data_IF_353161396976
#
_entry.id   IF_353161396976
#
_cell.length_a   1.000
_cell.length_b   1.000
_cell.length_c   1.000
_cell.angle_alpha   90.00
_cell.angle_beta   90.00
_cell.angle_gamma   90.00
#
_symmetry.space_group_name_H-M   'P 1'
#
loop_
_entity.id
_entity.type
_entity.pdbx_description
1 polymer ?
#
# COMPACT_ATOMS: atom_id res chain seq x y z
N UNK A 1 -6.07 1.83 26.44
CA UNK A 1 -6.18 2.82 25.59
C UNK A 1 -6.37 2.48 24.45
N UNK A 2 -7.08 3.57 23.66
CA UNK A 2 -7.91 3.30 22.20
C UNK A 2 -6.69 2.80 21.40
N UNK A 3 -5.76 3.45 21.27
CA UNK A 3 -4.14 3.75 20.88
C UNK A 3 -3.65 2.67 20.67
N UNK A 4 -3.58 1.98 21.89
CA UNK A 4 -3.00 0.82 21.77
C UNK A 4 -3.62 -0.81 21.10
N UNK A 5 -4.51 -0.32 21.55
CA UNK A 5 -5.54 -1.75 20.84
C UNK A 5 -5.41 -1.41 19.71
N UNK A 6 -5.38 -0.48 19.15
CA UNK A 6 -5.15 -0.10 17.42
C UNK A 6 -3.81 -0.80 16.97
N UNK A 7 -2.86 -0.48 17.38
CA UNK A 7 -1.93 -0.72 17.23
C UNK A 7 -1.22 -2.14 17.44
N UNK A 8 -1.90 -2.99 18.20
CA UNK A 8 -2.26 -4.03 18.90
C UNK A 8 -2.82 -5.42 17.61
N UNK A 9 -3.84 -4.08 17.23
CA UNK A 9 -5.06 -4.79 16.25
C UNK A 9 -3.98 -5.54 14.68
N UNK A 10 -3.30 -4.39 14.41
CA UNK A 10 -2.70 -3.51 13.41
C UNK A 10 -1.80 -5.03 13.22
N UNK A 11 -0.66 -5.24 14.22
CA UNK A 11 0.59 -6.30 14.43
C UNK A 11 -0.43 -7.47 14.29
N UNK A 12 -1.33 -7.90 14.90
CA UNK A 12 -1.33 -8.99 15.09
C UNK A 12 -2.59 -9.23 13.30
N UNK A 13 -3.12 -8.33 12.75
CA UNK A 13 -3.61 -8.15 11.11
C UNK A 13 -2.20 -8.40 10.47
N UNK A 14 -1.06 -7.60 10.34
CA UNK A 14 0.16 -7.80 10.06
C UNK A 14 0.85 -9.62 10.28
N UNK A 15 0.63 -10.34 11.24
CA UNK A 15 1.06 -11.32 11.57
C UNK A 15 0.19 -12.34 10.67
N UNK A 16 -1.07 -12.04 10.58
CA UNK A 16 -1.81 -13.06 9.93
C UNK A 16 -1.66 -12.93 8.66
N UNK A 17 -1.20 -11.54 8.31
CA UNK A 17 -1.12 -11.61 6.14
C UNK A 17 0.18 -12.46 6.38
N UNK A 18 1.21 -12.07 7.13
CA UNK A 18 2.48 -12.92 6.65
C UNK A 18 2.70 -14.02 6.72
N UNK A 19 1.50 -14.93 7.80
CA UNK A 19 1.15 -16.54 7.94
C UNK A 19 0.77 -17.03 6.56
N UNK A 20 -0.37 -16.02 6.03
CA UNK A 20 -1.11 -16.21 4.58
C UNK A 20 0.02 -16.34 3.37
N UNK A 21 0.53 -15.09 3.24
CA UNK A 21 1.55 -14.78 2.14
C UNK A 21 2.58 -16.28 2.21
N UNK A 22 2.99 -16.81 3.80
CA UNK A 22 3.86 -17.86 3.67
C UNK A 22 2.84 -19.06 3.05
N UNK A 23 2.30 -19.41 3.27
CA UNK A 23 0.94 -20.10 2.99
C UNK A 23 0.99 -20.43 1.02
N UNK A 24 1.31 -19.19 0.82
CA UNK A 24 1.13 -19.03 -0.63
C UNK A 24 1.96 -18.92 -1.02
N UNK A 25 3.50 -19.07 -0.49
CA UNK A 25 4.87 -18.52 -1.56
C UNK A 25 4.97 -17.41 -2.31
N UNK A 26 4.27 -16.62 -1.52
CA UNK A 26 3.85 -15.05 -2.09
C UNK A 26 4.76 -14.08 -1.22
N UNK A 27 4.56 -12.81 -2.18
CA UNK A 27 5.26 -11.77 -1.83
C UNK A 27 4.08 -10.53 -2.20
N UNK A 28 4.13 -9.18 -1.09
CA UNK A 28 3.44 -8.19 -1.01
C UNK A 28 4.10 -6.77 -0.89
N UNK A 29 3.64 -6.35 -1.83
CA UNK A 29 4.07 -4.90 -1.91
C UNK A 29 3.53 -3.71 -1.51
N UNK A 30 3.87 -2.69 -1.50
CA UNK A 30 2.54 -1.61 -0.71
C UNK A 30 2.93 -0.27 -1.36
N UNK A 31 2.23 0.54 -1.42
CA UNK A 31 2.38 1.87 -2.47
C UNK A 31 1.30 2.50 -1.68
N UNK A 32 2.13 3.67 -1.08
CA UNK A 32 1.71 4.50 0.22
C UNK A 32 1.44 6.02 -0.57
N UNK A 33 0.20 6.82 0.12
CA UNK A 33 0.62 8.61 0.21
C UNK A 33 0.31 9.14 1.35
N UNK A 34 -0.97 8.92 1.91
CA UNK A 34 -1.16 9.64 2.57
C UNK A 34 -0.57 9.12 4.47
N UNK A 35 -0.25 8.00 4.29
CA UNK A 35 0.24 7.18 5.39
C UNK A 35 1.43 6.68 5.19
N UNK A 36 1.83 7.60 4.46
CA UNK A 36 3.88 8.24 4.63
C UNK A 36 4.40 6.83 5.06
N UNK A 37 4.53 5.23 4.89
CA UNK A 37 5.11 4.22 4.94
C UNK A 37 3.99 3.51 6.08
N UNK A 38 3.40 3.86 6.42
CA UNK A 38 2.61 3.29 8.09
C UNK A 38 2.33 1.72 7.62
N UNK A 39 1.66 1.49 6.53
CA UNK A 39 1.64 0.38 5.56
C UNK A 39 2.45 -0.86 6.01
N UNK A 40 3.67 0.00 5.07
CA UNK A 40 4.94 -1.33 5.28
C UNK A 40 5.43 -1.23 6.28
N UNK A 41 5.31 -0.18 7.68
CA UNK A 41 6.07 -0.58 8.61
C UNK A 41 5.03 -1.39 9.45
N UNK A 42 3.98 -1.47 9.37
CA UNK A 42 2.92 -2.25 10.45
C UNK A 42 3.52 -3.84 9.70
N UNK A 43 3.94 -4.08 8.68
CA UNK A 43 4.00 -5.12 8.10
C UNK A 43 5.44 -5.65 8.11
N UNK A 44 6.32 -4.95 7.45
CA UNK A 44 7.99 -5.23 8.75
C UNK A 44 8.20 -5.51 10.31
N UNK A 45 7.51 -4.65 10.94
CA UNK A 45 7.81 -5.01 12.58
C UNK A 45 7.45 -6.42 12.77
N UNK A 46 6.92 -7.19 11.84
CA UNK A 46 6.55 -8.85 12.41
C UNK A 46 8.08 -8.91 12.18
N UNK A 47 8.88 -10.19 12.88
CA UNK A 47 10.20 -11.02 12.40
C UNK A 47 9.56 -12.01 11.90
N UNK A 48 10.51 -12.33 10.74
CA UNK A 48 10.93 -12.88 9.76
C UNK A 48 10.17 -12.34 8.31
N UNK A 49 9.38 -11.34 8.40
CA UNK A 49 8.73 -10.67 7.32
C UNK A 49 9.62 -10.50 5.84
N UNK A 50 11.30 -10.51 6.03
CA UNK A 50 11.79 -10.53 5.14
C UNK A 50 11.20 -11.64 3.80
N UNK A 51 10.49 -12.71 4.30
CA UNK A 51 9.99 -14.07 3.80
C UNK A 51 8.65 -13.56 2.58
N UNK A 52 8.13 -12.59 3.17
CA UNK A 52 6.80 -12.12 2.20
C UNK A 52 6.50 -10.70 1.97
N UNK A 53 7.71 -9.89 2.29
CA UNK A 53 7.57 -8.06 2.18
C UNK A 53 8.77 -8.14 1.29
N UNK A 54 8.16 -7.76 -0.10
CA UNK A 54 8.67 -7.21 -0.98
C UNK A 54 9.94 -6.08 -1.33
N UNK A 55 8.80 -4.95 -1.58
CA UNK A 55 9.12 -3.39 -1.15
C UNK A 55 8.03 -2.81 -0.77
N UNK A 56 8.51 -1.32 -0.10
CA UNK A 56 7.29 -0.55 -0.48
C UNK A 56 7.77 0.98 -1.16
N UNK A 57 6.63 1.86 -1.89
CA UNK A 57 6.81 2.61 -2.27
C UNK A 57 5.76 3.81 -1.54
N UNK A 58 6.73 4.89 -1.23
CA UNK A 58 5.86 6.37 -0.58
C UNK A 58 6.39 7.27 -1.57
N UNK A 59 5.16 7.34 -2.49
CA UNK A 59 5.08 8.17 -3.58
C UNK A 59 3.72 9.52 -2.91
N UNK A 60 4.24 10.24 -2.62
CA UNK A 60 3.08 11.32 -1.45
C UNK A 60 2.72 12.56 -2.66
N UNK A 61 3.31 13.13 -3.53
CA UNK A 61 3.37 13.99 -4.64
C UNK A 61 2.58 13.30 -5.82
N UNK A 62 1.45 13.76 -6.53
CA UNK A 62 1.43 13.19 -7.70
C UNK A 62 2.36 13.23 -8.68
N UNK A 63 3.48 14.22 -8.75
CA UNK A 63 4.86 13.79 -9.96
C UNK A 63 5.29 12.63 -9.43
N UNK A 64 5.45 12.21 -7.78
CA UNK A 64 6.15 11.35 -7.73
C UNK A 64 5.45 9.88 -8.08
N UNK A 65 3.97 9.33 -7.95
CA UNK A 65 3.48 8.87 -8.30
C UNK A 65 3.23 8.67 -10.13
N UNK A 66 3.69 9.32 -10.47
CA UNK A 66 3.42 9.30 -11.96
C UNK A 66 5.21 8.73 -12.37
N UNK A 67 6.43 8.89 -11.39
CA UNK A 67 7.30 9.14 -11.97
C UNK A 67 8.43 7.55 -11.03
N UNK A 68 7.43 7.17 -9.93
CA UNK A 68 7.85 6.29 -9.47
C UNK A 68 7.09 4.57 -9.65
N UNK A 69 5.84 5.11 -10.15
CA UNK A 69 4.45 4.14 -10.12
C UNK A 69 3.61 3.63 -11.74
N UNK A 70 4.24 5.14 -12.08
CA UNK A 70 3.79 5.07 -13.60
C UNK A 70 2.18 5.42 -13.83
N UNK A 71 1.72 6.02 -12.35
CA UNK A 71 0.15 6.37 -12.50
C UNK A 71 0.47 7.56 -13.41
N UNK A 72 -0.62 7.36 -15.13
CA UNK A 72 -0.96 8.42 -16.10
C UNK A 72 -1.00 10.19 -15.49
N UNK A 73 -0.12 10.73 -15.88
CA UNK A 73 -0.31 12.03 -15.24
C UNK A 73 -1.44 12.86 -15.46
N UNK A 74 -2.06 11.97 -17.02
CA UNK A 74 -3.38 12.95 -17.50
C UNK A 74 -5.13 12.48 -16.88
N UNK A 75 -4.67 11.59 -15.01
CA UNK A 75 -5.54 10.74 -14.28
C UNK A 75 -5.78 11.73 -13.92
N UNK A 76 -4.86 12.60 -12.72
CA UNK A 76 -5.24 13.79 -11.95
C UNK A 76 -6.22 14.65 -11.82
N UNK A 77 -5.95 15.35 -13.37
CA UNK A 77 -7.16 16.23 -13.13
C UNK A 77 -8.55 15.76 -13.65
N UNK A 78 -8.39 14.45 -13.80
CA UNK A 78 -10.01 14.24 -14.37
C UNK A 78 -10.85 13.30 -13.08
N UNK A 79 -10.07 12.46 -12.09
CA UNK A 79 -10.59 11.71 -11.14
C UNK A 79 -9.98 12.35 -9.81
N UNK A 80 -8.43 13.34 -9.86
CA UNK A 80 -7.97 13.43 -8.82
C UNK A 80 -7.38 12.21 -7.90
N UNK A 81 -6.99 12.97 -7.13
CA UNK A 81 -5.33 12.32 -6.54
C UNK A 81 -6.11 10.99 -5.55
N UNK A 82 -7.23 11.48 -4.82
CA UNK A 82 -7.67 10.76 -4.07
C UNK A 82 -8.94 9.51 -4.86
N UNK A 83 -8.85 8.63 -5.23
CA UNK A 83 -9.75 7.86 -6.29
C UNK A 83 -9.34 6.79 -6.36
N UNK A 84 -10.40 6.09 -6.71
CA UNK A 84 -10.13 4.22 -7.08
C UNK A 84 -9.53 4.42 -8.11
N UNK A 85 -9.23 4.99 -9.47
CA UNK A 85 -8.84 4.96 -10.67
C UNK A 85 -6.99 5.39 -10.46
N UNK A 86 -6.86 6.25 -9.57
CA UNK A 86 -5.47 6.21 -9.00
C UNK A 86 -4.55 5.14 -8.06
N UNK A 87 -5.35 4.67 -7.30
CA UNK A 87 -4.87 3.73 -6.26
C UNK A 87 -4.88 3.03 -7.52
N UNK A 88 -5.97 2.14 -8.01
CA UNK A 88 -5.52 0.95 -8.39
C UNK A 88 -4.55 0.96 -9.95
N UNK A 89 -3.69 2.14 -10.04
CA UNK A 89 -3.41 2.35 -11.36
C UNK A 89 -1.50 2.10 -10.11
N UNK A 90 -1.58 2.74 -8.88
CA UNK A 90 -0.28 2.89 -8.11
C UNK A 90 -0.39 1.32 -7.80
N UNK A 91 -0.99 0.58 -7.90
CA UNK A 91 -0.71 -1.14 -7.31
C UNK A 91 -0.24 -1.99 -8.40
N UNK A 92 -0.96 -1.36 -9.69
CA UNK A 92 -0.26 -2.17 -10.87
C UNK A 92 1.31 -1.65 -10.73
N UNK A 93 1.67 -0.09 -10.79
CA UNK A 93 2.99 0.12 -11.06
C UNK A 93 3.71 -0.37 -9.51
N UNK A 94 3.37 -0.52 -8.81
CA UNK A 94 4.18 -1.11 -7.64
C UNK A 94 4.23 -2.82 -7.76
N UNK A 95 3.13 -3.37 -8.27
CA UNK A 95 3.39 -4.67 -8.75
C UNK A 95 4.43 -5.38 -10.15
N UNK A 96 4.46 -4.12 -10.70
CA UNK A 96 5.56 -4.13 -12.15
C UNK A 96 6.82 -4.09 -11.15
N UNK A 97 6.95 -2.93 -10.98
CA UNK A 97 8.35 -3.15 -10.23
C UNK A 97 8.98 -4.02 -9.17
N UNK A 98 8.20 -4.03 -8.44
CA UNK A 98 8.74 -5.02 -7.29
C UNK A 98 8.47 -6.63 -7.34
N UNK A 99 7.53 -6.84 -8.17
CA UNK A 99 7.31 -8.60 -9.46
C UNK A 99 6.75 -9.10 -8.16
N UNK A 100 5.83 -8.29 -7.00
CA UNK A 100 5.16 -9.10 -5.80
C UNK A 100 3.99 -9.60 -6.58
N UNK A 101 3.29 -10.57 -5.78
CA UNK A 101 2.12 -11.08 -6.66
C UNK A 101 1.09 -10.48 -5.98
N UNK A 102 1.03 -9.74 -4.43
CA UNK A 102 -0.06 -9.10 -4.08
C UNK A 102 0.44 -7.29 -3.97
N UNK A 103 -0.35 -6.41 -4.14
CA UNK A 103 -0.01 -4.82 -3.69
C UNK A 103 -1.29 -4.35 -2.99
N UNK A 104 -0.46 -3.72 -2.26
CA UNK A 104 -1.63 -2.54 -1.83
C UNK A 104 -1.39 -1.23 -2.02
N UNK A 105 -2.32 -0.55 -2.10
CA UNK A 105 -2.12 0.69 -2.32
C UNK A 105 -3.51 1.45 -1.74
N UNK A 106 -2.48 3.35 -1.24
CA UNK A 106 -3.51 3.62 -0.29
C UNK A 106 -2.88 5.02 -0.46
N UNK A 107 -4.57 5.95 -1.37
CA UNK A 107 -4.18 7.41 -1.35
C UNK A 107 -5.50 7.86 -1.02
N UNK A 108 -5.19 9.45 -0.26
CA UNK A 108 -5.84 10.31 0.68
C UNK A 108 -5.40 11.56 0.73
N UNK A 109 -6.39 12.13 1.72
CA UNK A 109 -5.77 13.38 2.30
C UNK A 109 -6.17 13.21 3.93
N UNK A 110 -4.83 13.53 4.82
CA UNK A 110 -4.96 13.86 5.93
C UNK A 110 -5.53 14.40 7.04
N UNK A 111 -6.32 14.39 7.58
CA UNK A 111 -7.13 15.45 8.16
C UNK A 111 -8.89 14.66 8.44
N UNK A 112 -9.60 15.20 9.15
CA UNK A 112 -11.05 14.58 9.63
C UNK A 112 -11.79 14.60 8.40
N UNK A 113 -11.64 15.83 7.81
CA UNK A 113 -13.16 15.77 6.28
C UNK A 113 -11.85 15.38 5.05
N UNK A 114 -11.06 14.94 5.08
CA UNK A 114 -10.52 14.28 3.88
C UNK A 114 -11.04 12.84 3.94
N UNK A 115 -11.12 12.52 2.73
CA UNK A 115 -11.80 11.00 1.90
C UNK A 115 -10.19 10.42 1.80
N UNK A 116 -10.67 8.90 1.56
CA UNK A 116 -9.58 7.98 1.63
C UNK A 116 -9.78 6.92 0.70
N UNK A 117 -8.92 6.66 -0.58
CA UNK A 117 -9.16 5.41 -1.65
C UNK A 117 -8.43 4.21 -1.01
N UNK A 118 -8.84 3.07 -1.28
CA UNK A 118 -7.94 1.89 -0.97
C UNK A 118 -7.62 1.18 -1.94
N UNK A 119 -6.67 0.46 -2.41
CA UNK A 119 -7.06 -0.77 -3.15
C UNK A 119 -5.83 -2.42 -2.92
N UNK A 120 -6.42 -3.11 -3.29
CA UNK A 120 -5.91 -4.06 -3.05
C UNK A 120 -6.30 -5.43 -4.43
N UNK A 121 -4.86 -5.29 -5.05
CA UNK A 121 -4.47 -5.94 -6.40
C UNK A 121 -3.78 -7.47 -5.98
N UNK A 122 -4.79 -8.20 -6.36
CA UNK A 122 -4.08 -9.68 -6.78
C UNK A 122 -3.35 -10.07 -7.78
N UNK A 123 -2.67 -10.70 -8.08
CA UNK A 123 -2.12 -10.25 -9.79
C UNK A 123 -1.21 -11.89 -9.41
N UNK A 124 -1.44 -12.90 -11.02
CA UNK A 124 -0.71 -13.83 -10.84
C UNK A 124 0.58 -13.91 -10.84
#
# INVERSE_FOLDING_TARGET
PHQERTVKEITQLAAELGRRLQVLNAHVTTAESCTGGGIAEAITRIPGSSAWFEAGYVTYSNRQKSRQLNVPETLFPKVGAVSQEVVEAMVRGAQEKSLARFAVAVSGVAGPDGGSAAALVLYR
#
